data_IF_827666888903
#
_entry.id   IF_827666888903
#
_cell.length_a   1.000
_cell.length_b   1.000
_cell.length_c   1.000
_cell.angle_alpha   90.00
_cell.angle_beta   90.00
_cell.angle_gamma   90.00
#
_symmetry.space_group_name_H-M   'P 1'
#
loop_
_entity.id
_entity.type
_entity.pdbx_description
1 polymer ?
#
# COMPACT_ATOMS: atom_id res chain seq x y z
N UNK A 1 -11.79 9.69 7.63
CA UNK A 1 -12.21 10.36 6.42
C UNK A 1 -12.42 9.23 5.47
N UNK A 2 -12.64 9.91 3.91
CA UNK A 2 -12.54 8.88 2.92
C UNK A 2 -11.66 8.66 2.20
N UNK A 3 -11.86 7.66 1.57
CA UNK A 3 -10.43 7.20 0.74
C UNK A 3 -10.91 6.08 -0.21
N UNK A 4 -9.76 6.36 -1.53
CA UNK A 4 -10.32 5.47 -2.71
C UNK A 4 -9.32 4.19 -2.67
N UNK A 5 -9.56 3.29 -1.92
CA UNK A 5 -8.48 1.99 -2.62
C UNK A 5 -8.62 1.88 -3.82
N UNK A 6 -7.21 1.27 -4.09
CA UNK A 6 -6.38 0.76 -5.44
C UNK A 6 -7.02 -0.47 -5.41
N UNK A 7 -6.14 -1.54 -4.58
CA UNK A 7 -6.16 -2.68 -4.91
C UNK A 7 -6.46 -3.38 -3.41
N UNK A 8 -7.03 -4.36 -3.70
CA UNK A 8 -7.05 -4.76 -1.82
C UNK A 8 -5.90 -5.54 -1.36
N UNK A 9 -6.00 -5.20 -0.44
CA UNK A 9 -5.02 -5.46 1.08
C UNK A 9 -5.22 -5.76 2.45
N UNK A 10 -3.80 -6.13 2.91
CA UNK A 10 -4.47 -6.48 4.50
C UNK A 10 -3.02 -5.96 5.19
N UNK A 11 -3.51 -5.08 5.81
CA UNK A 11 -3.03 -4.01 7.01
C UNK A 11 -2.75 -4.76 8.09
N UNK A 12 -1.40 -4.98 8.40
CA UNK A 12 -1.36 -5.74 10.07
C UNK A 12 -0.38 -4.92 11.02
N UNK A 13 -1.46 -4.34 12.02
CA UNK A 13 -1.04 -3.38 13.11
C UNK A 13 0.09 -4.43 14.29
N UNK A 14 0.26 -3.31 14.91
CA UNK A 14 1.71 -3.47 16.06
C UNK A 14 0.36 -4.58 17.10
N UNK A 15 -0.56 -3.66 17.45
CA UNK A 15 -1.83 -4.36 18.40
C UNK A 15 -2.34 -5.71 17.59
N UNK A 16 -1.97 -6.43 16.82
CA UNK A 16 -2.15 -7.64 16.12
C UNK A 16 -3.16 -7.83 15.88
N UNK A 17 -4.00 -6.69 15.37
CA UNK A 17 -5.12 -6.40 14.72
C UNK A 17 -4.74 -6.60 13.32
N UNK A 18 -5.61 -7.24 12.11
CA UNK A 18 -5.55 -7.11 10.84
C UNK A 18 -6.52 -6.19 10.11
N UNK A 19 -6.81 -5.20 9.32
CA UNK A 19 -7.26 -4.27 8.58
C UNK A 19 -7.50 -5.12 7.18
N UNK A 20 -8.44 -5.67 6.56
CA UNK A 20 -8.89 -5.74 4.86
C UNK A 20 -8.96 -4.21 4.13
N UNK A 21 -8.46 -3.82 3.52
CA UNK A 21 -8.44 -2.78 2.18
C UNK A 21 -10.06 -3.49 1.28
N UNK A 22 -10.34 -3.36 1.00
CA UNK A 22 -10.94 -3.93 -0.18
C UNK A 22 -11.15 -2.91 -1.39
N UNK A 23 -11.31 -2.99 -2.60
CA UNK A 23 -11.40 -1.79 -3.57
C UNK A 23 -12.47 -1.25 -3.99
N UNK A 24 -12.08 0.53 -4.10
CA UNK A 24 -13.35 1.53 -3.60
C UNK A 24 -13.50 2.21 -2.94
N UNK A 25 -14.67 3.06 -2.56
CA UNK A 25 -14.23 4.15 -1.74
C UNK A 25 -14.96 3.67 -0.53
N UNK A 26 -13.76 3.66 0.71
CA UNK A 26 -14.39 3.24 2.28
C UNK A 26 -14.00 4.27 2.82
N UNK A 27 -14.73 4.40 3.75
CA UNK A 27 -14.44 5.68 4.92
C UNK A 27 -13.72 4.63 6.36
N UNK A 28 -12.21 5.16 6.67
CA UNK A 28 -11.76 4.49 7.48
C UNK A 28 -10.98 6.09 8.98
N UNK A 29 -10.78 5.51 9.92
CA UNK A 29 -10.28 6.10 11.00
C UNK A 29 -8.57 6.95 10.85
N UNK A 30 -8.36 7.76 11.85
CA UNK A 30 -6.79 8.19 11.67
C UNK A 30 -5.58 6.90 11.86
N UNK A 31 -6.08 6.15 12.87
CA UNK A 31 -5.61 4.91 13.22
C UNK A 31 -5.33 4.35 11.79
N UNK A 32 -6.28 4.09 10.81
CA UNK A 32 -5.79 3.05 9.99
C UNK A 32 -4.97 3.99 8.78
N UNK A 33 -5.40 5.16 8.76
CA UNK A 33 -4.84 6.06 7.76
C UNK A 33 -2.91 6.20 8.09
N UNK A 34 -2.98 6.64 9.54
CA UNK A 34 -1.61 6.77 9.83
C UNK A 34 -0.42 5.31 9.59
N UNK A 35 -1.11 3.93 9.35
CA UNK A 35 -0.65 3.15 9.29
C UNK A 35 0.99 2.88 8.08
N UNK A 36 1.87 2.34 7.74
CA UNK A 36 2.92 3.12 6.64
C UNK A 36 2.60 2.60 5.33
N UNK A 37 1.97 1.47 5.35
CA UNK A 37 1.09 0.95 4.28
C UNK A 37 0.46 1.50 3.23
N UNK A 38 -0.42 2.19 4.55
CA UNK A 38 -1.68 2.31 3.78
C UNK A 38 -1.70 3.82 2.74
N UNK A 39 -1.18 4.72 2.69
CA UNK A 39 -0.88 5.02 1.15
C UNK A 39 0.00 4.81 0.25
N UNK A 40 0.32 3.47 0.25
CA UNK A 40 0.33 2.44 -1.02
C UNK A 40 -1.14 2.27 -1.80
N UNK A 41 -1.89 1.46 -0.86
CA UNK A 41 -3.20 0.97 -1.37
C UNK A 41 -4.31 1.85 -1.37
N UNK A 42 -4.59 3.12 -0.59
CA UNK A 42 -5.77 4.07 -0.29
C UNK A 42 -4.77 5.59 -0.44
N UNK A 43 -5.78 6.27 -1.36
CA UNK A 43 -6.14 7.99 -1.35
C UNK A 43 -6.89 8.56 -0.80
N UNK A 44 -6.65 9.58 0.03
CA UNK A 44 -7.54 10.42 0.87
C UNK A 44 -8.31 11.28 -0.70
N UNK A 45 -9.61 11.66 -0.40
CA UNK A 45 -10.31 11.90 -1.19
C UNK A 45 -11.37 13.27 -0.48
N UNK A 46 -10.69 13.95 0.52
CA UNK A 46 -11.00 14.61 1.12
C UNK A 46 -10.93 16.07 1.12
N UNK A 47 -9.17 16.22 0.53
CA UNK A 47 -8.32 17.24 0.30
C UNK A 47 -8.23 16.93 -1.84
N UNK A 48 -8.39 18.27 -2.06
CA UNK A 48 -7.56 18.25 -3.52
C UNK A 48 -6.39 18.83 -3.42
N UNK A 49 -5.98 17.90 -3.16
CA UNK A 49 -4.21 18.45 -2.88
C UNK A 49 -3.11 16.89 -3.16
N UNK A 50 -2.76 17.01 -4.71
CA UNK A 50 -1.49 17.03 -5.55
C UNK A 50 -1.12 15.06 -5.46
N UNK A 51 -0.65 14.99 -7.28
CA UNK A 51 -0.47 13.67 -7.73
C UNK A 51 0.97 13.11 -6.94
N UNK A 52 0.75 12.69 -6.17
CA UNK A 52 1.93 11.40 -5.75
C UNK A 52 1.90 10.28 -6.43
N UNK A 53 2.78 10.88 -7.36
CA UNK A 53 3.53 9.41 -8.49
C UNK A 53 4.58 8.96 -7.28
N UNK A 54 4.33 7.82 -6.84
CA UNK A 54 5.11 6.70 -6.34
C UNK A 54 5.02 5.89 -7.24
N UNK A 55 5.94 6.01 -8.24
CA UNK A 55 6.18 4.61 -9.46
C UNK A 55 7.07 3.56 -8.60
N UNK A 56 6.73 2.95 -7.58
CA UNK A 56 7.62 2.00 -6.79
C UNK A 56 8.31 0.67 -7.58
N UNK A 57 8.65 0.60 -8.81
CA UNK A 57 8.88 -0.59 -8.85
C UNK A 57 9.62 -1.24 -7.92
N UNK A 58 8.76 -2.64 -7.99
CA UNK A 58 9.07 -4.17 -7.10
C UNK A 58 9.76 -4.98 -7.56
N UNK A 59 11.17 -4.01 -8.26
CA UNK A 59 12.66 -4.81 -8.34
C UNK A 59 12.73 -5.52 -7.47
N UNK A 60 13.00 -7.17 -7.45
CA UNK A 60 12.88 -7.88 -6.66
C UNK A 60 12.50 -9.66 -6.54
N UNK A 61 13.75 -10.09 -7.52
CA UNK A 61 14.09 -11.43 -7.67
C UNK A 61 15.76 -10.83 -8.03
N UNK A 62 16.15 -10.51 -6.64
CA UNK A 62 18.27 -10.93 -7.44
C UNK A 62 18.17 -12.50 -7.07
N UNK A 63 18.27 -13.25 -8.04
CA UNK A 63 19.31 -14.79 -7.90
C UNK A 63 20.52 -14.38 -8.52
N UNK A 64 21.15 -13.89 -7.98
CA UNK A 64 22.79 -13.94 -8.88
C UNK A 64 23.69 -14.85 -8.57
N UNK A 65 24.21 -15.15 -9.77
CA UNK A 65 25.62 -15.95 -9.73
C UNK A 65 24.97 -17.65 -9.79
N UNK A 66 25.98 -18.35 -10.45
CA UNK A 66 27.41 -18.94 -11.64
C UNK A 66 27.28 -20.16 -11.50
N UNK A 67 28.13 -21.10 -12.92
CA UNK A 67 29.33 -20.41 -13.80
C UNK A 67 28.74 -20.86 -14.79
N UNK A 68 30.28 -20.96 -16.02
CA UNK A 68 30.66 -21.80 -17.00
C UNK A 68 29.92 -22.79 -17.66
N UNK A 69 30.31 -22.45 -19.74
CA UNK A 69 31.27 -23.82 -20.03
C UNK A 69 31.26 -24.74 -19.47
N UNK A 70 31.16 -25.57 -20.64
CA UNK A 70 31.78 -26.78 -21.28
C UNK A 70 31.18 -27.50 -22.27
#
# INVERSE_FOLDING_TARGET
MKYLVSCKAILCFEDGRAVTLDPGIHEYTDDVAGHWAFPFYAQALDNPVEEHDDKKERAGNGKKQSSSDS
#
